data_IF_567547337479
#
_entry.id   IF_567547337479
#
_cell.length_a   1.000
_cell.length_b   1.000
_cell.length_c   1.000
_cell.angle_alpha   90.00
_cell.angle_beta   90.00
_cell.angle_gamma   90.00
#
_symmetry.space_group_name_H-M   'P 1'
#
loop_
_entity.id
_entity.type
_entity.pdbx_description
1 polymer ?
#
# COMPACT_ATOMS: atom_id res chain seq x y z
N UNK A 1 -2.98 14.07 23.73
CA UNK A 1 -4.19 13.86 23.18
C UNK A 1 -5.34 14.11 23.67
N UNK A 2 -5.71 14.97 23.75
CA UNK A 2 -7.03 15.66 24.44
C UNK A 2 -8.49 14.92 23.94
N UNK A 3 -9.23 14.25 24.78
CA UNK A 3 -10.35 13.77 24.41
C UNK A 3 -11.68 14.69 24.52
N UNK A 4 -12.19 14.42 23.40
CA UNK A 4 -14.08 15.03 23.36
C UNK A 4 -14.34 15.15 24.60
N UNK A 5 -15.10 16.21 25.12
CA UNK A 5 -15.73 16.38 26.27
C UNK A 5 -16.78 15.32 26.75
N UNK A 6 -17.61 14.67 25.77
CA UNK A 6 -18.40 14.01 25.69
C UNK A 6 -17.64 12.67 26.27
N UNK A 7 -16.70 12.34 26.19
CA UNK A 7 -15.61 11.40 26.56
C UNK A 7 -14.55 11.06 27.62
N UNK A 8 -14.24 12.35 28.18
CA UNK A 8 -13.39 12.60 29.38
C UNK A 8 -13.79 11.59 30.58
N UNK A 9 -15.53 11.69 31.12
CA UNK A 9 -16.07 10.64 31.93
C UNK A 9 -15.66 9.47 31.85
N UNK A 10 -14.98 8.80 31.13
CA UNK A 10 -14.42 7.42 30.54
C UNK A 10 -13.26 7.18 31.07
N UNK A 11 -11.98 8.39 30.85
CA UNK A 11 -10.83 8.72 31.22
C UNK A 11 -10.45 7.23 32.18
N UNK A 12 -9.31 6.95 31.72
CA UNK A 12 -8.08 6.23 32.55
C UNK A 12 -7.67 7.04 33.65
N UNK A 13 -6.68 6.77 34.72
CA UNK A 13 -6.21 7.83 35.50
C UNK A 13 -5.12 8.75 34.47
N UNK A 14 -4.76 8.28 33.04
CA UNK A 14 -3.77 9.27 32.63
C UNK A 14 -4.32 10.00 31.74
N UNK A 15 -5.34 10.06 31.82
CA UNK A 15 -6.39 10.46 31.18
C UNK A 15 -6.55 10.63 29.49
N UNK A 16 -6.67 9.06 29.22
CA UNK A 16 -6.96 8.11 27.62
C UNK A 16 -8.14 7.57 28.40
N UNK A 17 -9.06 7.15 27.44
CA UNK A 17 -10.13 6.42 27.37
C UNK A 17 -9.92 5.21 25.97
N UNK A 18 -9.95 3.91 26.53
CA UNK A 18 -10.12 2.51 25.93
C UNK A 18 -10.56 2.70 24.85
N UNK A 19 -10.48 2.86 23.51
CA UNK A 19 -10.99 2.84 22.10
C UNK A 19 -11.45 4.28 22.00
N UNK A 20 -11.25 5.40 22.84
CA UNK A 20 -11.55 6.67 22.50
C UNK A 20 -10.21 7.83 22.01
N UNK A 21 -8.71 6.95 21.93
CA UNK A 21 -8.13 7.12 21.17
C UNK A 21 -8.81 7.28 20.06
N UNK A 22 -8.24 7.91 18.98
CA UNK A 22 -8.79 8.09 17.50
C UNK A 22 -7.99 7.19 17.04
N UNK A 23 -7.71 6.13 16.92
CA UNK A 23 -7.61 4.77 16.16
C UNK A 23 -8.30 5.30 14.87
N UNK A 24 -8.13 6.40 14.09
CA UNK A 24 -8.80 6.25 12.85
C UNK A 24 -7.67 6.01 11.32
N UNK A 25 -6.83 4.86 11.62
CA UNK A 25 -6.25 4.55 10.81
C UNK A 25 -6.99 3.61 9.70
N UNK A 26 -7.03 3.57 8.35
CA UNK A 26 -7.90 2.81 7.47
C UNK A 26 -7.18 2.70 6.46
N UNK A 27 -6.72 1.11 6.18
CA UNK A 27 -5.72 0.88 5.16
C UNK A 27 -6.65 -0.14 4.27
N UNK A 28 -7.13 0.50 3.32
CA UNK A 28 -8.24 -0.66 2.95
C UNK A 28 -7.31 -1.18 1.32
N UNK A 29 -7.46 -2.20 1.11
CA UNK A 29 -6.89 -3.00 -0.21
C UNK A 29 -7.90 -3.85 -1.11
N UNK A 30 -7.57 -3.47 -1.68
CA UNK A 30 -8.28 -4.53 -2.72
C UNK A 30 -7.32 -5.32 -3.96
N UNK A 31 -7.40 -6.19 -4.49
CA UNK A 31 -6.69 -6.92 -5.23
C UNK A 31 -7.43 -8.30 -6.47
N UNK A 32 -7.14 -8.02 -7.36
CA UNK A 32 -8.24 -8.97 -8.51
C UNK A 32 -7.10 -9.61 -9.53
N UNK A 33 -7.39 -10.60 -9.93
CA UNK A 33 -6.74 -11.26 -11.20
C UNK A 33 -5.77 -12.11 -10.41
N UNK A 34 -4.61 -12.81 -11.37
CA UNK A 34 -3.79 -13.89 -11.14
C UNK A 34 -2.12 -13.37 -11.44
N UNK A 35 -1.43 -13.25 -10.68
CA UNK A 35 -0.13 -12.45 -10.92
C UNK A 35 1.01 -13.67 -11.80
N UNK A 36 0.58 -14.85 -11.83
CA UNK A 36 1.27 -15.74 -12.45
C UNK A 36 0.55 -16.13 -13.65
N UNK A 37 -0.83 -15.72 -14.17
CA UNK A 37 -0.99 -15.88 -15.57
C UNK A 37 -2.05 -14.53 -15.83
N UNK A 38 -2.50 -13.49 -16.83
CA UNK A 38 -3.57 -12.77 -17.56
C UNK A 38 -2.82 -11.85 -16.87
N UNK A 39 -3.82 -10.60 -16.79
CA UNK A 39 -4.17 -9.48 -16.02
C UNK A 39 -4.72 -9.59 -15.02
N UNK A 40 -3.92 -8.71 -13.99
CA UNK A 40 -3.97 -8.51 -12.47
C UNK A 40 -3.66 -7.11 -12.09
N UNK A 41 -4.21 -6.99 -11.39
CA UNK A 41 -3.88 -5.66 -10.58
C UNK A 41 -4.57 -5.06 -9.15
N UNK A 42 -4.11 -3.99 -8.57
CA UNK A 42 -5.47 -3.44 -7.30
C UNK A 42 -4.49 -2.27 -6.85
N UNK A 43 -5.30 -2.11 -5.93
CA UNK A 43 -5.26 -0.60 -5.42
C UNK A 43 -5.12 -0.47 -3.56
N UNK A 44 -4.16 0.10 -3.23
CA UNK A 44 -4.31 -0.27 -1.31
C UNK A 44 -4.18 1.28 -1.21
N UNK A 45 -5.02 2.04 0.06
CA UNK A 45 -4.80 3.09 0.53
C UNK A 45 -4.50 3.08 2.04
N UNK A 46 -3.80 4.23 2.24
CA UNK A 46 -3.61 3.91 3.82
C UNK A 46 -4.29 5.82 4.37
N UNK A 47 -5.68 6.30 4.92
CA UNK A 47 -5.91 7.08 5.49
C UNK A 47 -5.36 7.26 6.94
N UNK A 48 -4.95 8.09 7.54
CA UNK A 48 -5.34 9.20 8.99
C UNK A 48 -5.78 9.77 9.28
N UNK A 49 -7.13 9.99 9.54
CA UNK A 49 -8.29 11.12 10.30
C UNK A 49 -7.88 11.17 11.62
N UNK A 50 -6.24 11.42 12.35
CA UNK A 50 -6.24 12.01 13.36
C UNK A 50 -5.64 13.34 13.20
N UNK A 51 -5.05 13.54 11.82
CA UNK A 51 -5.08 15.04 11.52
C UNK A 51 -5.96 16.11 11.57
N UNK A 52 -6.27 16.56 12.83
CA UNK A 52 -6.56 17.60 13.03
C UNK A 52 -8.07 18.47 12.08
N UNK A 53 -8.93 18.50 12.19
CA UNK A 53 -10.38 19.19 12.32
C UNK A 53 -9.86 20.47 11.45
N UNK A 54 -9.85 21.60 10.85
CA UNK A 54 -9.69 23.05 10.47
C UNK A 54 -8.49 22.56 9.54
N UNK A 55 -7.61 21.96 9.29
CA UNK A 55 -6.12 22.32 8.64
C UNK A 55 -5.64 22.11 7.29
N UNK A 56 -7.27 21.58 6.27
CA UNK A 56 -7.45 21.57 5.01
C UNK A 56 -6.46 20.67 4.31
N UNK A 57 -5.89 19.54 4.85
CA UNK A 57 -4.24 18.97 5.07
C UNK A 57 -5.42 17.28 4.16
N UNK A 58 -4.97 16.42 3.30
CA UNK A 58 -5.76 15.78 3.20
C UNK A 58 -5.85 14.11 3.83
N UNK A 59 -6.65 13.40 4.53
CA UNK A 59 -6.02 12.20 5.18
C UNK A 59 -5.44 11.10 4.23
N UNK A 60 -5.20 11.10 3.15
CA UNK A 60 -4.50 9.97 2.72
C UNK A 60 -3.14 10.09 2.74
N UNK A 61 -2.33 9.57 3.59
CA UNK A 61 -1.53 9.34 4.03
C UNK A 61 -0.59 8.71 2.64
N UNK A 62 -1.08 7.56 2.06
CA UNK A 62 -0.56 7.08 1.07
C UNK A 62 -1.34 6.17 0.30
N UNK A 63 -1.45 6.26 -1.04
CA UNK A 63 -1.55 5.03 -2.03
C UNK A 63 -0.99 4.51 -2.77
N UNK A 64 -1.41 3.01 -3.47
CA UNK A 64 -0.60 1.97 -3.96
C UNK A 64 -1.31 1.97 -5.53
N UNK A 65 -1.10 2.10 -6.54
CA UNK A 65 -2.34 1.93 -7.86
C UNK A 65 -1.17 0.30 -8.51
N UNK A 66 -1.37 -0.53 -9.00
CA UNK A 66 -0.72 -1.53 -9.23
C UNK A 66 -1.65 -2.16 -10.40
N UNK A 67 -1.16 -2.28 -12.10
CA UNK A 67 -1.82 -2.60 -13.09
C UNK A 67 -0.39 -3.66 -13.63
N UNK A 68 -0.94 -4.80 -13.56
CA UNK A 68 0.02 -5.87 -14.08
C UNK A 68 -0.12 -6.91 -15.37
N UNK A 69 0.16 -7.42 -15.56
CA UNK A 69 -0.08 -8.42 -17.27
C UNK A 69 0.97 -9.64 -17.13
N UNK A 70 0.51 -10.72 -17.10
CA UNK A 70 1.68 -12.20 -16.45
C UNK A 70 1.73 -12.91 -18.26
N UNK A 71 2.45 -12.77 -18.86
CA UNK A 71 2.46 -14.40 -20.15
C UNK A 71 3.61 -15.66 -19.30
N UNK A 72 3.08 -16.59 -20.27
CA UNK A 72 4.10 -17.59 -19.76
C UNK A 72 5.76 -17.69 -19.36
N UNK A 73 6.43 -16.57 -20.35
CA UNK A 73 7.96 -16.50 -20.34
C UNK A 73 8.20 -14.91 -19.37
N UNK A 74 6.91 -13.78 -19.39
CA UNK A 74 7.64 -12.92 -18.54
C UNK A 74 6.18 -12.34 -18.23
N UNK A 75 6.10 -11.33 -17.34
CA UNK A 75 5.63 -10.35 -16.88
C UNK A 75 6.07 -8.66 -17.09
N UNK A 76 4.73 -7.75 -17.41
CA UNK A 76 4.63 -6.47 -17.31
C UNK A 76 4.32 -6.01 -16.17
N UNK A 77 4.63 -4.80 -15.00
CA UNK A 77 3.66 -3.86 -14.41
C UNK A 77 4.38 -3.03 -13.91
N UNK A 78 3.22 -1.96 -13.69
CA UNK A 78 3.15 -0.73 -13.66
C UNK A 78 2.61 -0.27 -12.22
N UNK A 79 3.28 0.48 -11.46
CA UNK A 79 2.59 0.82 -9.95
C UNK A 79 2.54 2.15 -10.07
N UNK A 80 2.14 3.15 -9.14
CA UNK A 80 2.30 4.42 -8.80
C UNK A 80 1.95 4.47 -7.50
N UNK A 81 2.77 4.80 -6.56
CA UNK A 81 2.95 4.93 -5.46
C UNK A 81 2.75 6.24 -4.78
N UNK A 82 1.82 7.10 -3.95
CA UNK A 82 1.92 8.69 -4.19
C UNK A 82 2.04 8.62 -2.00
N UNK A 83 2.85 9.40 -1.69
CA UNK A 83 2.86 9.30 -0.03
C UNK A 83 3.08 10.88 0.09
N UNK A 84 1.92 11.41 1.66
CA UNK A 84 1.77 12.95 2.17
C UNK A 84 1.71 12.64 3.20
N UNK A 85 3.04 12.64 4.17
CA UNK A 85 3.34 12.70 5.19
C UNK A 85 3.46 13.99 6.14
N UNK A 86 2.99 15.28 5.24
CA UNK A 86 3.33 16.55 5.68
C UNK A 86 4.85 17.16 5.26
N UNK A 87 5.51 16.36 5.72
CA UNK A 87 7.12 17.52 5.28
C UNK A 87 7.08 16.57 4.41
N UNK A 88 6.77 15.46 3.35
CA UNK A 88 7.41 15.23 1.94
C UNK A 88 6.18 14.73 1.52
N UNK A 89 6.33 14.90 0.44
CA UNK A 89 5.12 14.55 -0.76
C UNK A 89 5.73 14.48 -1.83
N UNK A 90 5.50 12.99 -2.25
CA UNK A 90 6.53 12.07 -3.97
C UNK A 90 5.21 11.42 -4.19
N UNK A 91 5.50 11.38 -5.48
CA UNK A 91 4.66 10.24 -6.97
C UNK A 91 5.40 9.86 -7.18
N UNK A 92 5.41 8.77 -7.20
CA UNK A 92 6.47 7.63 -8.17
C UNK A 92 6.05 6.95 -8.55
N UNK A 93 6.11 6.61 -9.64
CA UNK A 93 5.32 5.78 -11.05
C UNK A 93 6.85 4.82 -10.93
N UNK A 94 6.63 3.09 -11.09
CA UNK A 94 7.44 2.03 -11.66
C UNK A 94 6.99 1.20 -12.49
N UNK A 95 7.62 1.20 -12.98
CA UNK A 95 7.75 0.50 -14.39
C UNK A 95 8.90 -0.77 -14.36
N UNK A 96 7.73 -2.06 -14.46
CA UNK A 96 8.91 -3.38 -14.12
C UNK A 96 8.83 -4.65 -15.02
N UNK A 97 9.72 -4.91 -15.97
CA UNK A 97 9.65 -6.33 -16.64
C UNK A 97 10.11 -7.53 -16.10
N UNK A 98 9.46 -8.13 -15.68
CA UNK A 98 9.86 -9.97 -15.35
C UNK A 98 10.20 -10.78 -16.13
N UNK A 99 11.34 -11.58 -16.77
CA UNK A 99 11.73 -12.44 -17.25
C UNK A 99 11.14 -13.77 -16.96
N UNK A 100 10.37 -14.57 -16.81
CA UNK A 100 10.35 -15.97 -16.42
C UNK A 100 10.76 -17.06 -17.16
N UNK A 101 11.55 -18.08 -16.37
CA UNK A 101 11.81 -18.85 -17.22
C UNK A 101 13.32 -19.14 -17.71
N UNK A 102 14.41 -18.23 -17.81
CA UNK A 102 15.17 -17.51 -18.29
C UNK A 102 16.75 -18.39 -18.51
N UNK A 103 16.69 -18.84 -16.93
CA UNK A 103 18.42 -18.70 -17.26
C UNK A 103 18.88 -18.55 -15.66
N UNK A 104 19.23 -19.77 -15.25
CA UNK A 104 20.39 -19.37 -14.06
C UNK A 104 21.07 -18.25 -14.26
N UNK A 105 21.15 -17.23 -12.92
CA UNK A 105 22.45 -16.47 -13.36
C UNK A 105 23.72 -16.91 -12.60
N UNK A 106 24.46 -17.08 -13.34
CA UNK A 106 25.95 -17.75 -13.06
C UNK A 106 26.24 -18.67 -13.64
N UNK A 107 26.98 -19.65 -12.97
CA UNK A 107 27.59 -21.11 -13.39
C UNK A 107 26.34 -22.05 -12.96
N UNK A 108 25.06 -21.89 -12.61
CA UNK A 108 24.18 -22.72 -12.62
C UNK A 108 22.97 -23.03 -13.95
N UNK A 109 22.28 -23.42 -14.41
CA UNK A 109 21.33 -23.44 -15.30
C UNK A 109 20.04 -23.46 -15.15
N UNK A 110 19.48 -22.20 -15.83
CA UNK A 110 18.19 -22.46 -16.08
C UNK A 110 18.05 -21.94 -17.69
N UNK A 111 17.10 -22.44 -18.34
CA UNK A 111 16.91 -22.67 -19.89
C UNK A 111 17.34 -23.74 -20.55
N UNK A 112 17.73 -24.09 -19.49
CA UNK A 112 18.04 -25.80 -20.20
C UNK A 112 16.76 -26.69 -19.69
N UNK A 113 16.16 -26.75 -21.08
CA UNK A 113 15.46 -28.29 -21.06
C UNK A 113 15.86 -29.72 -20.97
N UNK A 114 15.46 -30.28 -20.08
CA UNK A 114 15.89 -31.69 -19.67
C UNK A 114 14.74 -32.45 -20.37
N UNK A 115 15.41 -33.25 -21.61
CA UNK A 115 14.29 -33.89 -22.71
C UNK A 115 13.83 -35.06 -21.89
#
# INVERSE_FOLDING_TARGET
VTLADSLQQFSDRRGNEPGTLQGSQWSPSVFIGDRERGLFGGASFFFDFQNRPGKGSSSLVSSVVTLGYTWDCCAITAQNYTFNVGLRQENRAVFSFRLNGIGTFGTEQVGQHFR
#
